data_IF_369862971423
#
_entry.id   IF_369862971423
#
_cell.length_a   1.000
_cell.length_b   1.000
_cell.length_c   1.000
_cell.angle_alpha   90.00
_cell.angle_beta   90.00
_cell.angle_gamma   90.00
#
_symmetry.space_group_name_H-M   'P 1'
#
loop_
_entity.id
_entity.type
_entity.pdbx_description
1 polymer ?
#
# COMPACT_ATOMS: atom_id res chain seq x y z
N UNK A 1 37.89 7.70 -19.52
CA UNK A 1 38.55 8.06 -21.14
C UNK A 1 37.36 6.68 -21.43
N UNK A 2 36.96 6.01 -22.85
CA UNK A 2 36.70 6.80 -23.77
C UNK A 2 35.04 7.26 -24.02
N UNK A 3 34.75 8.23 -24.58
CA UNK A 3 33.48 8.61 -25.15
C UNK A 3 33.48 8.56 -26.82
N UNK A 4 32.54 7.94 -27.35
CA UNK A 4 32.38 7.19 -28.99
C UNK A 4 31.01 8.02 -29.33
N UNK A 5 30.89 9.35 -29.70
CA UNK A 5 30.12 9.75 -30.07
C UNK A 5 29.88 9.24 -31.46
N UNK A 6 28.88 8.55 -31.93
CA UNK A 6 28.46 8.54 -33.51
C UNK A 6 27.35 9.12 -34.05
N UNK A 7 27.49 9.84 -34.95
CA UNK A 7 26.73 10.79 -35.21
C UNK A 7 24.87 10.28 -35.96
N UNK A 8 24.57 9.00 -35.81
CA UNK A 8 23.73 8.25 -36.51
C UNK A 8 23.38 7.22 -36.14
N UNK A 9 22.65 7.02 -35.02
CA UNK A 9 22.09 5.73 -34.61
C UNK A 9 20.51 6.70 -34.29
N UNK A 10 19.64 6.53 -35.22
CA UNK A 10 18.04 6.74 -35.44
C UNK A 10 17.85 5.36 -35.18
N UNK A 11 18.14 4.03 -34.75
CA UNK A 11 17.00 2.92 -34.65
C UNK A 11 16.17 3.70 -33.57
N UNK A 12 15.01 3.06 -33.71
CA UNK A 12 13.76 3.16 -33.04
C UNK A 12 14.29 1.83 -32.16
N UNK A 13 14.38 1.83 -30.71
CA UNK A 13 14.80 1.13 -29.87
C UNK A 13 13.19 1.17 -29.06
N UNK A 14 12.97 -0.46 -29.53
CA UNK A 14 11.56 -0.70 -29.27
C UNK A 14 11.15 -1.61 -28.20
N UNK A 15 12.12 0.18 -26.83
CA UNK A 15 11.81 -0.86 -25.51
C UNK A 15 10.61 -0.34 -24.77
N UNK A 16 9.78 -1.75 -25.70
CA UNK A 16 9.20 -2.53 -24.24
C UNK A 16 7.70 -1.59 -23.52
N UNK A 17 7.43 -0.37 -23.48
CA UNK A 17 6.66 0.94 -22.98
C UNK A 17 6.46 1.82 -24.32
N UNK A 18 5.01 2.06 -24.25
CA UNK A 18 4.30 2.95 -25.31
C UNK A 18 4.65 4.38 -25.01
N UNK A 19 5.53 4.73 -23.82
CA UNK A 19 5.64 6.23 -23.25
C UNK A 19 6.81 6.29 -24.23
N UNK A 20 7.37 6.90 -25.24
CA UNK A 20 8.75 7.52 -26.17
C UNK A 20 9.50 8.39 -24.81
N UNK A 21 10.43 7.72 -24.43
CA UNK A 21 12.20 8.19 -24.22
C UNK A 21 12.74 8.84 -25.12
N UNK A 22 13.13 10.14 -24.94
CA UNK A 22 14.11 10.18 -25.99
C UNK A 22 15.50 10.22 -24.87
N UNK A 23 16.20 9.22 -25.96
CA UNK A 23 17.78 9.36 -25.85
C UNK A 23 18.46 10.60 -25.89
N UNK A 24 18.36 11.36 -24.98
CA UNK A 24 19.72 12.39 -24.69
C UNK A 24 21.13 11.40 -24.26
N UNK A 25 22.12 11.73 -24.70
CA UNK A 25 23.13 11.16 -23.57
C UNK A 25 22.51 10.99 -22.39
N UNK A 26 22.68 10.37 -21.34
CA UNK A 26 22.62 9.94 -20.14
C UNK A 26 22.92 11.32 -18.96
N UNK A 27 22.32 11.93 -19.40
CA UNK A 27 21.35 12.99 -18.25
C UNK A 27 21.09 12.33 -16.90
N UNK A 28 21.64 12.51 -16.24
CA UNK A 28 20.93 12.05 -14.99
C UNK A 28 19.71 12.05 -14.45
N UNK A 29 19.13 13.23 -15.06
CA UNK A 29 17.81 13.51 -14.01
C UNK A 29 16.58 12.83 -14.69
N UNK A 30 16.82 12.53 -16.02
CA UNK A 30 15.38 11.29 -16.43
C UNK A 30 15.50 10.08 -15.62
N UNK A 31 16.09 8.99 -15.29
CA UNK A 31 16.80 8.00 -14.35
C UNK A 31 15.99 8.79 -13.12
N UNK A 32 16.32 9.29 -12.52
CA UNK A 32 15.88 9.41 -11.01
C UNK A 32 14.28 9.88 -11.15
N UNK A 33 13.84 10.45 -12.13
CA UNK A 33 11.92 10.31 -12.32
C UNK A 33 11.72 8.61 -12.08
N UNK A 34 12.40 7.83 -12.68
CA UNK A 34 12.01 6.42 -13.05
C UNK A 34 12.71 5.70 -11.37
N UNK A 35 13.66 6.20 -10.77
CA UNK A 35 14.02 5.52 -9.65
C UNK A 35 12.75 6.16 -8.08
N UNK A 36 12.69 7.60 -8.87
CA UNK A 36 11.27 7.51 -7.63
C UNK A 36 10.19 7.14 -7.85
N UNK A 37 10.14 7.04 -9.39
CA UNK A 37 8.19 6.31 -9.23
C UNK A 37 8.52 4.58 -8.91
N UNK A 38 9.68 3.87 -9.24
CA UNK A 38 9.86 2.66 -8.57
C UNK A 38 9.95 2.49 -7.31
N UNK A 39 10.62 4.06 -6.52
CA UNK A 39 10.75 3.56 -4.94
C UNK A 39 8.90 3.81 -4.68
N UNK A 40 7.95 4.49 -5.20
CA UNK A 40 6.66 4.37 -4.89
C UNK A 40 5.93 3.14 -5.49
N UNK A 41 5.82 3.45 -6.46
CA UNK A 41 4.62 2.37 -7.77
C UNK A 41 5.95 1.79 -8.64
N UNK A 42 6.01 0.42 -8.46
CA UNK A 42 6.93 -0.32 -9.49
C UNK A 42 6.00 -1.95 -10.31
N UNK A 43 5.85 -1.88 -11.63
CA UNK A 43 5.29 -2.68 -12.31
C UNK A 43 6.90 -4.09 -12.15
N UNK A 44 6.60 -5.33 -11.94
CA UNK A 44 7.30 -6.24 -12.25
C UNK A 44 6.97 -6.99 -13.33
N UNK A 45 7.42 -7.89 -14.11
CA UNK A 45 7.20 -8.56 -15.49
C UNK A 45 6.12 -9.48 -15.43
N UNK A 46 6.04 -10.30 -13.94
CA UNK A 46 5.65 -11.67 -13.51
C UNK A 46 3.66 -10.72 -13.05
N UNK A 47 3.78 -9.62 -14.00
CA UNK A 47 2.19 -9.25 -13.39
C UNK A 47 2.48 -8.23 -11.87
N UNK A 48 3.29 -8.39 -10.99
CA UNK A 48 3.51 -7.46 -9.69
C UNK A 48 3.53 -6.43 -10.06
N UNK A 49 2.66 -5.58 -9.12
CA UNK A 49 2.71 -4.13 -8.53
C UNK A 49 2.40 -4.30 -7.49
N UNK A 50 3.94 -3.26 -7.11
CA UNK A 50 4.38 -3.16 -5.78
C UNK A 50 4.23 -1.54 -5.51
N UNK A 51 3.29 -1.25 -4.40
CA UNK A 51 3.40 -0.17 -4.02
C UNK A 51 4.17 0.10 -2.43
N UNK A 52 5.02 1.11 -2.53
CA UNK A 52 5.51 1.93 -1.35
C UNK A 52 6.76 1.04 -1.33
N UNK A 53 7.51 0.41 -2.16
CA UNK A 53 7.97 -0.53 -1.93
C UNK A 53 9.78 -0.05 -1.47
N UNK A 54 9.89 0.99 -1.25
CA UNK A 54 11.44 1.51 -0.88
C UNK A 54 10.81 3.41 -0.28
N UNK A 55 9.66 3.50 0.03
CA UNK A 55 9.38 4.85 0.81
C UNK A 55 10.30 4.94 1.84
N UNK A 56 11.02 5.73 1.99
CA UNK A 56 10.95 6.02 3.28
C UNK A 56 10.95 6.74 4.58
N UNK A 57 11.05 5.83 5.63
CA UNK A 57 10.70 5.59 6.92
C UNK A 57 10.03 6.94 7.91
N UNK A 58 10.62 8.03 7.59
CA UNK A 58 9.99 9.52 7.52
C UNK A 58 8.89 9.97 7.25
N UNK A 59 8.25 9.62 6.06
CA UNK A 59 7.48 9.50 5.15
C UNK A 59 6.11 9.29 6.01
N UNK A 60 6.10 8.00 6.77
CA UNK A 60 5.29 6.87 7.55
C UNK A 60 5.37 7.75 8.83
N UNK A 61 6.26 8.90 9.37
CA UNK A 61 5.68 9.26 10.21
C UNK A 61 4.47 9.92 10.66
N UNK A 62 3.93 9.61 12.02
CA UNK A 62 2.96 10.11 12.39
C UNK A 62 1.88 11.23 11.65
N UNK A 63 0.65 10.86 11.43
CA UNK A 63 0.01 12.09 10.66
C UNK A 63 0.20 12.66 9.07
N UNK A 64 1.44 11.71 8.81
CA UNK A 64 2.27 12.20 7.29
C UNK A 64 1.53 11.39 6.56
N UNK A 65 1.37 11.67 5.30
CA UNK A 65 0.95 11.19 3.95
C UNK A 65 1.41 11.74 2.78
N UNK A 66 1.04 9.93 1.90
CA UNK A 66 2.16 9.64 0.60
C UNK A 66 0.54 9.88 -0.02
N UNK A 67 0.86 10.45 -0.85
CA UNK A 67 -0.94 10.56 -2.52
C UNK A 67 -0.19 10.08 -3.99
N UNK A 68 -0.70 9.63 -4.53
CA UNK A 68 0.11 9.31 -5.93
C UNK A 68 -1.36 8.92 -7.06
N UNK A 69 -1.64 9.71 -7.53
CA UNK A 69 -2.82 10.02 -8.73
C UNK A 69 -2.71 9.72 -10.00
N UNK A 70 -4.12 8.86 -10.50
CA UNK A 70 -3.47 8.48 -11.76
C UNK A 70 -2.04 8.10 -12.59
N UNK A 71 -1.40 7.31 -11.62
CA UNK A 71 -0.17 7.17 -12.36
C UNK A 71 -0.08 5.59 -13.39
N UNK A 72 0.47 6.27 -14.37
CA UNK A 72 0.31 5.24 -15.40
C UNK A 72 1.24 3.72 -14.95
N UNK A 73 0.29 2.92 -15.32
CA UNK A 73 0.84 1.37 -15.68
C UNK A 73 0.21 0.28 -16.10
N UNK A 74 1.31 -0.85 -16.78
CA UNK A 74 0.72 -1.81 -17.57
C UNK A 74 -0.40 -2.26 -16.80
N UNK A 75 -1.30 -1.71 -15.90
CA UNK A 75 -2.87 -2.63 -15.70
C UNK A 75 -3.56 -1.32 -15.96
N UNK A 76 -2.90 -0.11 -16.27
CA UNK A 76 -4.09 1.26 -16.10
C UNK A 76 -3.88 2.31 -15.22
N UNK A 77 -4.64 3.25 -15.18
CA UNK A 77 -4.11 3.85 -14.17
C UNK A 77 -4.58 4.04 -12.58
N UNK A 78 -3.41 3.86 -11.91
CA UNK A 78 -3.29 3.47 -10.60
C UNK A 78 -3.64 4.66 -9.72
N UNK A 79 -4.09 4.85 -8.53
CA UNK A 79 -3.98 5.68 -7.80
C UNK A 79 -4.20 4.99 -6.36
N UNK A 80 -2.64 5.76 -5.70
CA UNK A 80 -2.57 5.11 -4.16
C UNK A 80 -2.62 6.36 -3.13
N UNK A 81 -3.46 6.11 -1.71
CA UNK A 81 -3.02 7.05 -0.41
C UNK A 81 -2.50 6.04 0.65
N UNK A 82 -1.67 6.76 1.36
CA UNK A 82 -0.85 6.07 2.55
C UNK A 82 -0.92 6.96 3.91
N UNK A 83 -1.79 7.18 4.60
CA UNK A 83 -2.04 7.48 5.77
C UNK A 83 -1.45 6.95 7.11
N UNK A 84 -0.25 7.72 7.59
CA UNK A 84 0.34 6.72 8.82
C UNK A 84 -0.38 7.59 10.32
N UNK A 85 -0.72 6.64 10.97
CA UNK A 85 -1.43 6.82 12.23
C UNK A 85 -1.21 6.02 13.21
N UNK A 86 0.53 6.01 12.96
CA UNK A 86 1.25 5.25 14.32
C UNK A 86 1.22 5.43 15.70
N UNK A 87 0.57 6.65 15.94
CA UNK A 87 0.13 6.95 17.37
C UNK A 87 -1.06 6.15 17.81
N UNK A 88 -2.02 6.25 16.79
CA UNK A 88 -2.89 5.10 16.98
C UNK A 88 -2.61 3.47 16.21
N UNK A 89 -1.21 3.28 16.66
CA UNK A 89 -1.15 1.81 16.38
C UNK A 89 -1.23 1.64 15.20
N UNK A 90 -1.93 2.36 13.94
CA UNK A 90 -1.81 1.26 12.70
C UNK A 90 -1.43 2.34 11.21
N UNK A 91 -1.48 2.01 9.95
CA UNK A 91 -0.74 2.39 8.72
C UNK A 91 -1.85 1.77 7.99
N UNK A 92 -2.11 2.92 6.91
CA UNK A 92 -3.76 2.52 5.97
C UNK A 92 -3.05 2.70 4.84
N UNK A 93 -3.21 2.25 3.54
CA UNK A 93 -3.01 2.30 2.40
C UNK A 93 -4.42 2.28 1.69
N UNK A 94 -4.56 2.94 0.34
CA UNK A 94 -5.92 2.90 -0.07
C UNK A 94 -5.21 2.32 -1.57
N UNK A 95 -5.75 2.10 -2.62
CA UNK A 95 -5.14 1.51 -3.84
C UNK A 95 -6.53 1.53 -4.37
N UNK A 96 -6.37 2.36 -5.58
CA UNK A 96 -7.28 1.88 -6.48
C UNK A 96 -7.19 1.96 -7.81
N UNK A 97 -7.66 1.11 -8.80
CA UNK A 97 -7.16 0.87 -9.95
C UNK A 97 -8.53 1.35 -11.22
N UNK A 98 -7.98 1.96 -12.36
CA UNK A 98 -8.88 2.45 -13.27
C UNK A 98 -8.73 1.29 -14.44
N UNK A 99 -10.21 1.40 -14.75
CA UNK A 99 -10.54 -0.05 -15.76
C UNK A 99 -10.24 -1.33 -15.67
N UNK A 100 -10.07 -2.61 -16.28
CA UNK A 100 -10.66 -3.93 -15.90
C UNK A 100 -8.81 -4.43 -15.82
N UNK A 101 -7.99 -4.05 -16.37
CA UNK A 101 -6.68 -4.57 -16.23
C UNK A 101 -6.17 -4.64 -14.73
N UNK A 102 -6.29 -6.21 -14.35
CA UNK A 102 -5.50 -6.03 -12.99
C UNK A 102 -4.01 -7.03 -13.15
N UNK A 103 -3.10 -6.43 -11.67
CA UNK A 103 -1.84 -7.06 -11.69
C UNK A 103 -2.60 -8.63 -11.31
N UNK A 104 -1.67 -10.07 -10.94
CA UNK A 104 -1.37 -10.77 -10.83
C UNK A 104 -1.57 -10.81 -8.79
N UNK A 105 -0.31 -10.19 -8.51
CA UNK A 105 -0.16 -9.41 -6.98
C UNK A 105 -0.48 -8.04 -6.98
N UNK A 106 -0.78 -8.11 -6.01
CA UNK A 106 -0.57 -6.31 -5.57
C UNK A 106 0.15 -6.85 -4.37
N UNK A 107 1.81 -5.87 -3.95
CA UNK A 107 2.33 -5.98 -2.87
C UNK A 107 2.31 -4.85 -2.33
N UNK A 108 1.66 -4.23 -1.08
CA UNK A 108 1.75 -2.93 -0.12
C UNK A 108 2.89 -3.05 0.68
N UNK A 109 4.19 -2.11 0.70
CA UNK A 109 4.58 -2.55 1.65
C UNK A 109 4.50 -1.34 2.88
N UNK A 110 4.42 -1.35 4.62
CA UNK A 110 4.61 -0.27 5.26
C UNK A 110 5.80 -0.29 6.25
N UNK A 111 6.38 0.29 6.01
CA UNK A 111 7.75 0.78 6.61
C UNK A 111 7.56 1.69 8.18
N UNK A 112 6.69 0.81 8.75
CA UNK A 112 7.08 1.68 9.95
C UNK A 112 8.33 2.73 10.21
N UNK A 113 8.02 3.85 10.70
CA UNK A 113 8.89 4.79 10.88
C UNK A 113 10.23 3.64 12.12
N UNK A 114 10.19 3.48 13.15
CA UNK A 114 10.46 3.03 14.52
C UNK A 114 10.91 1.41 14.26
N UNK A 115 10.16 0.45 12.61
CA UNK A 115 10.89 -0.90 12.63
C UNK A 115 9.89 -1.44 13.48
N UNK A 116 8.72 -1.18 13.46
CA UNK A 116 7.87 -2.47 14.79
C UNK A 116 7.43 -2.95 13.56
N UNK A 117 7.58 -4.21 14.33
CA UNK A 117 6.96 -5.34 13.48
C UNK A 117 5.09 -5.50 12.83
N UNK A 118 4.68 -5.85 12.13
CA UNK A 118 3.12 -5.95 12.07
C UNK A 118 2.54 -7.20 12.85
N UNK A 119 1.93 -6.67 13.21
CA UNK A 119 1.30 -7.74 14.28
C UNK A 119 -0.22 -8.31 13.51
N UNK A 120 -1.15 -7.30 12.53
CA UNK A 120 -2.01 -8.08 12.27
C UNK A 120 -2.14 -7.09 11.01
N UNK A 121 -3.29 -7.35 10.05
CA UNK A 121 -3.20 -7.13 8.90
C UNK A 121 -5.04 -6.95 8.80
N UNK A 122 -5.48 -5.88 7.89
CA UNK A 122 -7.10 -6.22 7.68
C UNK A 122 -7.26 -5.38 6.32
N UNK A 123 -7.69 -6.77 4.98
CA UNK A 123 -7.88 -6.05 3.90
C UNK A 123 -9.19 -5.75 3.34
N UNK A 124 -9.86 -4.70 3.51
CA UNK A 124 -11.37 -4.38 3.53
C UNK A 124 -12.34 -4.25 4.71
N UNK A 125 -11.59 -4.16 5.25
CA UNK A 125 -12.42 -4.79 7.00
C UNK A 125 -12.43 -6.39 7.13
N UNK A 126 -11.80 -7.14 6.84
CA UNK A 126 -11.63 -8.11 7.03
C UNK A 126 -9.93 -8.79 7.24
N UNK A 127 -10.17 -9.82 8.27
CA UNK A 127 -8.63 -10.33 8.45
C UNK A 127 -7.57 -10.54 7.67
N UNK A 128 -6.47 -9.99 7.61
CA UNK A 128 -5.89 -11.17 6.97
C UNK A 128 -4.45 -11.16 7.13
N UNK A 129 -3.76 -12.77 6.27
CA UNK A 129 -2.81 -13.51 6.46
C UNK A 129 -1.60 -13.34 5.93
N UNK A 130 -1.59 -13.08 5.16
CA UNK A 130 -1.02 -13.19 3.82
C UNK A 130 -0.05 -12.11 3.77
N UNK A 131 0.61 -11.90 4.80
CA UNK A 131 1.86 -10.66 5.08
C UNK A 131 3.25 -11.41 5.69
N UNK A 132 4.12 -10.87 5.34
CA UNK A 132 5.68 -10.99 5.81
C UNK A 132 6.03 -9.65 6.98
N UNK A 133 6.01 -10.02 8.07
CA UNK A 133 6.31 -9.12 9.15
C UNK A 133 7.92 -8.68 9.18
N UNK A 134 8.73 -9.94 8.25
CA UNK A 134 10.48 -9.14 8.58
C UNK A 134 10.74 -8.40 7.15
N UNK A 135 9.66 -8.33 6.09
CA UNK A 135 9.66 -7.53 4.70
C UNK A 135 8.65 -6.36 5.24
N UNK A 136 8.30 -6.06 5.56
CA UNK A 136 6.67 -5.29 5.83
C UNK A 136 6.10 -5.57 4.53
N UNK A 137 5.87 -6.17 3.90
CA UNK A 137 4.44 -6.87 3.04
C UNK A 137 3.62 -7.10 3.38
N UNK A 138 2.54 -6.60 2.45
CA UNK A 138 1.22 -7.21 2.56
C UNK A 138 0.87 -7.57 1.11
N UNK A 139 0.67 -9.05 0.90
CA UNK A 139 0.09 -9.44 -0.43
C UNK A 139 -1.43 -9.91 -0.59
N UNK A 140 -1.99 -9.38 -1.84
CA UNK A 140 -3.11 -9.44 -2.54
C UNK A 140 -2.79 -10.29 -3.62
N UNK A 141 -3.31 -11.49 -3.57
CA UNK A 141 -3.23 -12.24 -4.89
C UNK A 141 -4.44 -12.15 -5.73
N UNK A 142 -4.54 -12.11 -6.92
CA UNK A 142 -5.31 -12.41 -7.91
C UNK A 142 -6.71 -11.03 -7.31
N UNK A 143 -5.72 -9.28 -7.19
CA UNK A 143 -6.92 -8.49 -6.97
C UNK A 143 -7.69 -8.11 -8.09
N UNK A 144 -9.14 -8.03 -7.75
CA UNK A 144 -10.82 -8.07 -8.77
C UNK A 144 -11.24 -6.48 -8.56
N UNK A 145 -11.11 -6.38 -7.26
CA UNK A 145 -11.85 -4.79 -6.79
C UNK A 145 -11.71 -3.70 -7.50
N UNK A 146 -12.29 -2.83 -7.59
CA UNK A 146 -11.61 -1.51 -8.14
C UNK A 146 -11.13 -0.68 -6.58
N UNK A 147 -11.21 -1.25 -5.73
CA UNK A 147 -10.77 -0.39 -4.34
C UNK A 147 -10.25 -1.62 -3.52
N UNK A 148 -8.90 -1.36 -3.05
CA UNK A 148 -8.74 -2.02 -1.98
C UNK A 148 -8.08 -0.86 -0.46
N UNK A 149 -8.65 -1.25 0.57
CA UNK A 149 -8.53 -0.49 1.83
C UNK A 149 -7.15 -1.66 2.66
N UNK A 150 -5.87 -1.58 2.48
CA UNK A 150 -5.21 -2.27 3.60
C UNK A 150 -4.52 -1.74 4.90
N UNK A 151 -5.07 -2.31 5.94
CA UNK A 151 -4.10 -1.44 7.10
C UNK A 151 -3.56 -2.92 8.11
N UNK A 152 -2.47 -1.59 8.17
CA UNK A 152 -1.25 -2.59 9.21
C UNK A 152 -1.19 -2.33 10.60
N UNK A 153 -1.30 -2.93 11.56
CA UNK A 153 -1.63 -2.78 12.57
C UNK A 153 -0.40 -3.13 13.44
N UNK A 154 0.15 -2.26 14.17
CA UNK A 154 1.55 -2.21 15.26
C UNK A 154 1.60 -2.28 16.40
N UNK A 155 0.66 -2.43 17.17
CA UNK A 155 -0.02 -2.39 19.02
C UNK A 155 -0.61 -3.52 19.00
N UNK A 156 -0.49 -3.50 20.57
CA UNK A 156 -1.34 -5.02 21.05
C UNK A 156 -3.09 -4.39 20.62
N UNK A 157 -3.41 -5.74 20.19
CA UNK A 157 -4.38 -5.89 19.82
C UNK A 157 -6.09 -6.07 20.96
N UNK A 158 -6.54 -4.52 21.28
CA UNK A 158 -7.32 -4.47 21.68
C UNK A 158 -8.67 -5.24 20.59
N UNK A 159 -8.52 -6.71 20.78
CA UNK A 159 -9.92 -6.87 20.28
C UNK A 159 -10.91 -6.15 20.96
N UNK A 160 -11.79 -5.55 19.99
CA UNK A 160 -13.38 -4.78 20.23
C UNK A 160 -14.25 -6.49 21.18
N UNK A 161 -14.33 -5.47 22.53
CA UNK A 161 -15.60 -6.80 23.22
C UNK A 161 -16.44 -6.50 22.54
N UNK A 162 -17.25 -8.18 22.09
CA UNK A 162 -18.52 -7.94 21.46
C UNK A 162 -19.29 -7.67 22.51
N UNK A 163 -20.01 -6.29 22.51
CA UNK A 163 -20.84 -6.51 23.79
C UNK A 163 -22.06 -7.62 24.01
N UNK A 164 -22.02 -8.61 24.42
CA UNK A 164 -22.93 -9.49 25.17
C UNK A 164 -23.54 -8.96 26.21
N UNK A 165 -25.02 -7.97 25.35
CA UNK A 165 -25.56 -7.95 26.00
C UNK A 165 -26.14 -8.78 27.00
N UNK A 166 -26.37 -8.68 28.39
CA UNK A 166 -26.51 -9.41 29.90
C UNK A 166 -27.81 -8.68 30.31
N UNK A 167 -28.78 -8.66 29.17
CA UNK A 167 -29.66 -8.25 30.41
C UNK A 167 -31.27 -9.29 30.52
N UNK A 168 -30.90 -10.03 31.94
CA UNK A 168 -31.86 -10.31 32.46
C UNK A 168 -31.73 -11.05 33.96
N UNK A 169 -31.64 -10.03 34.98
CA UNK A 169 -31.48 -10.19 36.69
C UNK A 169 -32.59 -9.26 36.70
N UNK A 170 -33.76 -9.67 36.83
CA UNK A 170 -35.11 -8.90 37.06
C UNK A 170 -35.29 -9.33 38.50
N UNK A 171 -34.42 -9.26 39.66
CA UNK A 171 -35.35 -9.22 41.08
C UNK A 171 -36.28 -8.64 41.48
N UNK A 172 -37.25 -9.53 41.80
CA UNK A 172 -38.66 -9.23 42.61
C UNK A 172 -38.24 -9.06 43.59
N UNK A 173 -38.02 -7.87 44.69
CA UNK A 173 -38.10 -7.59 45.72
C UNK A 173 -39.94 -7.47 46.38
N UNK A 174 -39.98 -7.71 47.50
CA UNK A 174 -41.13 -8.03 47.65
C UNK A 174 -41.19 -6.91 48.97
N UNK A 175 -42.26 -6.00 48.55
CA UNK A 175 -42.80 -4.74 49.22
C UNK A 175 -43.47 -4.88 50.70
N UNK A 176 -43.12 -4.27 51.44
CA UNK A 176 -43.33 -4.28 53.11
C UNK A 176 -45.11 -2.87 53.15
N UNK A 177 -46.07 -3.33 53.94
CA UNK A 177 -46.47 -2.92 54.83
C UNK A 177 -47.61 -2.06 54.32
N UNK A 178 -49.03 -1.90 55.16
CA UNK A 178 -49.89 -1.04 55.44
C UNK A 178 -51.27 -1.75 55.83
N UNK A 179 -51.59 -2.02 57.07
CA UNK A 179 -52.47 -1.60 57.72
C UNK A 179 -53.77 -1.64 57.11
#
# INVERSE_FOLDING_TARGET
MASAFRHSAFEPVEHRWMHGQYFGPQSTDGAWFELFRNMLLRELDDRTLLIAQATQRKWLANGQRIDVQRAPTYFGQVSFHIESQVQSGRIIATVEFAGQNRPQTLLVRFRHPEEKPIRSETVDGQDWKDFDTQKEWVRIANPVRDRYSVVAIYGIGRSIPSHRMDENHMGLDPFPGGS
#
